data_IF_034688124017
#
_entry.id   IF_034688124017
#
_cell.length_a   1.000
_cell.length_b   1.000
_cell.length_c   1.000
_cell.angle_alpha   90.00
_cell.angle_beta   90.00
_cell.angle_gamma   90.00
#
_symmetry.space_group_name_H-M   'P 1'
#
loop_
_entity.id
_entity.type
_entity.pdbx_description
1 polymer ?
#
# COMPACT_ATOMS: atom_id res chain seq x y z
N UNK A 1 -6.42 -6.62 -11.25
CA UNK A 1 -5.60 -6.05 -10.01
C UNK A 1 -5.05 -7.60 -8.74
N UNK A 2 -3.83 -7.25 -8.26
CA UNK A 2 -3.21 -8.13 -7.56
C UNK A 2 -2.85 -7.52 -5.75
N UNK A 3 -2.23 -7.85 -5.14
CA UNK A 3 -1.97 -7.65 -3.87
C UNK A 3 -0.89 -8.91 -3.41
N UNK A 4 0.10 -9.01 -2.28
CA UNK A 4 1.25 -9.06 -1.93
C UNK A 4 0.25 -10.18 -1.00
N UNK A 5 0.60 -11.77 -1.03
CA UNK A 5 0.45 -12.31 0.08
C UNK A 5 0.10 -11.77 1.79
N UNK A 6 1.57 -11.27 1.86
CA UNK A 6 1.80 -11.31 3.05
C UNK A 6 0.42 -9.79 3.62
N UNK A 7 0.28 -8.65 2.85
CA UNK A 7 0.04 -7.69 3.20
C UNK A 7 -1.84 -8.28 2.84
N UNK A 8 -2.52 -9.17 2.52
CA UNK A 8 -3.46 -10.19 2.66
C UNK A 8 -3.56 -10.74 4.27
N UNK A 9 -2.64 -11.28 4.60
CA UNK A 9 -2.73 -12.13 5.96
C UNK A 9 -2.81 -10.79 7.10
N UNK A 10 -2.30 -10.02 6.96
CA UNK A 10 -1.53 -8.89 7.91
C UNK A 10 -1.84 -7.32 7.20
N UNK A 11 -2.77 -7.02 7.88
CA UNK A 11 -3.15 -5.69 6.74
C UNK A 11 -2.77 -4.23 7.36
N UNK A 12 -2.95 -3.34 6.92
CA UNK A 12 -2.49 -2.20 7.22
C UNK A 12 -3.31 -1.44 8.43
N UNK A 13 -3.27 -0.37 9.02
CA UNK A 13 -4.33 -0.17 10.32
C UNK A 13 -5.21 0.84 9.49
N UNK A 14 -6.26 0.74 10.29
CA UNK A 14 -8.21 0.94 9.70
C UNK A 14 -8.12 2.39 9.61
N UNK A 15 -7.77 2.99 11.31
CA UNK A 15 -7.83 4.44 11.51
C UNK A 15 -6.59 4.69 11.61
N UNK A 16 -6.61 5.98 11.81
CA UNK A 16 -4.77 6.77 12.11
C UNK A 16 -4.47 6.42 13.51
N UNK A 17 -3.26 6.02 13.44
CA UNK A 17 -2.82 5.23 14.59
C UNK A 17 -2.37 6.31 16.04
N UNK A 18 -2.35 7.82 15.39
CA UNK A 18 -1.98 8.96 15.49
C UNK A 18 -0.10 8.82 15.98
N UNK A 19 0.17 9.78 16.63
CA UNK A 19 1.82 10.04 17.01
C UNK A 19 2.69 8.72 17.71
N UNK A 20 2.37 7.67 17.07
CA UNK A 20 3.42 6.37 18.10
C UNK A 20 4.64 6.00 17.49
N UNK A 21 5.19 5.45 18.07
CA UNK A 21 6.77 5.50 18.08
C UNK A 21 6.58 4.62 16.59
N UNK A 22 5.95 2.94 16.24
CA UNK A 22 5.80 2.04 15.52
C UNK A 22 3.67 1.75 15.29
N UNK A 23 3.32 1.30 14.93
CA UNK A 23 2.42 0.29 14.59
C UNK A 23 2.44 -0.88 14.14
N UNK A 24 1.54 -2.15 14.69
CA UNK A 24 1.82 -3.35 14.60
C UNK A 24 0.81 -3.59 14.40
N UNK A 25 0.31 -5.31 13.62
CA UNK A 25 -0.41 -6.33 13.86
C UNK A 25 -0.11 -7.37 14.06
N UNK A 26 -0.63 -8.48 14.53
CA UNK A 26 -0.49 -9.92 14.77
C UNK A 26 -1.38 -10.76 14.13
N UNK A 27 -1.17 -11.40 13.15
CA UNK A 27 -2.18 -12.84 12.65
C UNK A 27 -1.48 -13.77 12.78
N UNK A 28 -1.46 -14.55 13.83
CA UNK A 28 -1.03 -16.22 14.20
C UNK A 28 0.37 -16.10 14.43
N UNK A 29 1.55 -16.86 13.23
CA UNK A 29 3.00 -16.32 13.52
C UNK A 29 3.79 -15.36 12.52
N UNK A 30 2.79 -14.46 12.24
CA UNK A 30 3.22 -13.35 11.56
C UNK A 30 2.53 -11.78 11.90
N UNK A 31 3.46 -10.91 12.07
CA UNK A 31 3.22 -9.62 12.60
C UNK A 31 4.05 -8.73 11.32
N UNK A 32 2.94 -7.72 11.53
CA UNK A 32 3.28 -7.04 10.23
C UNK A 32 3.65 -5.78 11.16
N UNK A 33 4.58 -4.94 11.03
CA UNK A 33 4.85 -3.92 11.43
C UNK A 33 5.36 -2.64 10.87
N UNK A 34 5.06 -1.55 11.15
CA UNK A 34 5.18 -0.40 10.55
C UNK A 34 5.50 1.10 11.40
N UNK A 35 6.73 1.52 10.72
CA UNK A 35 7.38 2.31 11.07
C UNK A 35 7.18 3.87 10.23
N UNK A 36 6.59 4.69 10.68
CA UNK A 36 6.58 6.31 10.07
C UNK A 36 7.95 6.76 9.50
N UNK A 37 8.18 7.44 8.18
CA UNK A 37 9.12 8.27 7.99
C UNK A 37 8.99 9.63 8.45
N UNK A 38 10.12 10.55 8.89
CA UNK A 38 10.48 11.50 9.89
C UNK A 38 10.13 12.76 8.67
N UNK A 39 10.04 13.62 9.28
CA UNK A 39 9.92 15.00 8.00
C UNK A 39 10.72 15.75 8.71
N UNK A 40 11.93 15.82 8.54
CA UNK A 40 12.97 16.95 9.28
C UNK A 40 13.08 18.45 9.14
N UNK A 41 11.85 18.75 8.25
CA UNK A 41 11.44 20.26 8.06
C UNK A 41 10.52 20.30 8.88
N UNK A 42 9.60 19.72 9.68
CA UNK A 42 8.81 19.90 10.50
C UNK A 42 8.65 19.67 11.47
N UNK A 43 9.87 18.90 11.45
CA UNK A 43 10.44 18.05 12.96
C UNK A 43 9.39 16.80 13.77
N UNK A 44 8.65 16.18 12.73
CA UNK A 44 7.60 15.30 13.18
C UNK A 44 7.63 14.41 12.34
N UNK A 45 6.94 13.10 13.07
CA UNK A 45 6.66 12.01 11.87
C UNK A 45 5.62 12.35 10.83
N UNK A 46 5.80 11.59 9.68
CA UNK A 46 4.83 12.18 8.42
C UNK A 46 2.97 11.61 8.45
N UNK A 47 3.66 10.24 9.64
CA UNK A 47 2.42 9.77 9.61
C UNK A 47 2.05 8.71 9.30
N UNK A 48 1.21 7.70 9.44
CA UNK A 48 0.90 6.40 9.67
C UNK A 48 0.01 6.11 8.00
N UNK A 49 0.00 5.04 7.16
CA UNK A 49 -0.99 4.83 6.01
C UNK A 49 -2.00 4.10 6.19
N UNK A 50 -3.16 4.53 6.35
CA UNK A 50 -4.14 3.86 6.81
C UNK A 50 -5.45 4.25 6.17
N UNK A 51 -6.32 3.72 6.48
CA UNK A 51 -7.88 3.62 5.75
C UNK A 51 -7.58 2.67 4.51
N UNK A 52 -8.66 2.65 3.26
CA UNK A 52 -9.03 2.23 2.54
C UNK A 52 -7.99 2.85 1.20
N UNK A 53 -7.33 4.16 1.41
CA UNK A 53 -6.61 4.70 0.18
C UNK A 53 -5.35 3.80 0.44
N UNK A 54 -4.56 3.72 1.25
CA UNK A 54 -3.63 3.27 1.13
C UNK A 54 -3.44 1.65 0.49
N UNK A 55 -4.67 0.80 0.93
CA UNK A 55 -4.90 -0.49 0.25
C UNK A 55 -4.80 -0.47 -1.27
N UNK A 56 -5.47 0.32 -1.66
CA UNK A 56 -6.04 0.89 -3.28
C UNK A 56 -4.47 1.25 -3.96
N UNK A 57 -3.73 1.91 -3.22
CA UNK A 57 -2.39 2.03 -3.91
C UNK A 57 -1.48 1.06 -3.84
N UNK A 58 -1.62 0.42 -2.42
CA UNK A 58 -0.71 -1.11 -2.75
C UNK A 58 -1.33 -2.21 -3.60
N UNK A 59 -2.53 -2.47 -4.00
CA UNK A 59 -3.25 -3.01 -5.25
C UNK A 59 -2.84 -2.53 -6.65
N UNK A 60 -2.56 -1.22 -6.33
CA UNK A 60 -1.89 -0.22 -7.41
C UNK A 60 -0.84 -1.35 -7.98
N UNK A 61 0.02 -0.54 -6.77
CA UNK A 61 1.62 -0.86 -7.02
C UNK A 61 1.66 -2.25 -7.08
N UNK A 62 1.12 -3.19 -6.81
CA UNK A 62 1.07 -4.45 -6.85
C UNK A 62 1.26 -4.96 -8.23
N UNK A 63 0.29 -4.15 -9.13
CA UNK A 63 -0.47 -4.89 -10.30
C UNK A 63 0.35 -4.21 -11.66
N UNK A 64 1.29 -2.87 -10.99
CA UNK A 64 1.79 -2.48 -11.97
C UNK A 64 2.98 -2.89 -11.92
N UNK A 65 3.74 -2.91 -11.06
CA UNK A 65 4.90 -3.73 -10.70
C UNK A 65 5.25 -5.25 -11.63
N UNK A 66 3.82 -6.34 -11.46
CA UNK A 66 4.42 -7.27 -12.63
C UNK A 66 3.75 -6.65 -13.55
N UNK A 67 3.25 -6.15 -14.11
CA UNK A 67 2.62 -5.71 -15.08
C UNK A 67 3.98 -5.55 -16.05
N UNK A 68 4.54 -4.30 -15.70
CA UNK A 68 5.87 -3.56 -15.92
C UNK A 68 7.25 -4.37 -15.84
N UNK A 69 7.29 -4.87 -14.78
CA UNK A 69 8.33 -5.99 -14.36
C UNK A 69 9.70 -4.62 -13.79
N UNK A 70 9.27 -3.73 -13.31
CA UNK A 70 9.76 -2.62 -12.84
C UNK A 70 9.61 -2.13 -11.46
N UNK A 71 10.76 -1.80 -10.40
CA UNK A 71 10.29 -1.04 -9.26
C UNK A 71 10.38 0.39 -9.40
N UNK A 72 10.51 0.93 -10.56
CA UNK A 72 10.24 2.14 -11.26
C UNK A 72 8.53 2.40 -11.69
N UNK A 73 7.76 3.15 -10.75
CA UNK A 73 6.67 2.82 -11.31
C UNK A 73 6.10 4.98 -12.07
N UNK A 74 5.67 4.96 -12.84
CA UNK A 74 4.99 6.37 -13.04
C UNK A 74 3.66 6.29 -12.41
N UNK A 75 3.77 7.15 -12.07
CA UNK A 75 2.39 7.31 -11.51
C UNK A 75 0.78 8.06 -12.23
N UNK A 76 0.95 8.02 -13.45
CA UNK A 76 0.25 7.93 -14.38
C UNK A 76 0.81 9.90 -15.55
N UNK A 77 -0.05 10.11 -16.34
CA UNK A 77 -0.04 10.92 -17.37
C UNK A 77 -0.03 12.49 -16.67
N UNK A 78 -1.02 12.29 -15.59
CA UNK A 78 -1.90 13.45 -14.72
C UNK A 78 -2.04 13.04 -13.33
N UNK A 79 -2.25 13.91 -12.18
CA UNK A 79 -2.50 13.32 -10.64
C UNK A 79 -4.26 12.81 -11.13
N UNK A 80 -5.13 13.53 -12.22
CA UNK A 80 -6.41 12.94 -12.01
C UNK A 80 -6.57 11.33 -12.87
N UNK A 81 -5.20 11.25 -13.61
CA UNK A 81 -5.40 9.64 -14.10
C UNK A 81 -5.07 8.61 -12.91
N UNK A 82 -3.88 9.42 -11.94
CA UNK A 82 -3.84 8.00 -11.07
C UNK A 82 -4.96 8.09 -10.24
N UNK A 83 -5.59 8.87 -9.80
CA UNK A 83 -7.04 9.06 -9.13
C UNK A 83 -7.97 7.93 -9.64
N UNK A 84 -8.27 8.01 -10.77
CA UNK A 84 -8.78 7.09 -11.87
C UNK A 84 -8.71 5.73 -11.87
N UNK A 85 -7.07 5.16 -11.97
CA UNK A 85 -6.47 4.23 -11.67
C UNK A 85 -6.48 3.21 -10.40
N UNK A 86 -6.12 4.27 -9.13
CA UNK A 86 -6.79 4.24 -7.88
C UNK A 86 -8.53 3.97 -7.68
N UNK A 87 -8.92 4.68 -8.61
CA UNK A 87 -10.21 4.45 -8.41
C UNK A 87 -11.51 5.27 -7.82
N UNK A 88 -10.78 6.45 -7.50
CA UNK A 88 -11.36 7.85 -7.44
C UNK A 88 -11.78 8.52 -8.56
N UNK A 89 -12.87 9.56 -8.50
CA UNK A 89 -13.29 10.34 -9.22
C UNK A 89 -12.69 11.87 -9.06
N UNK A 90 -11.88 12.45 -10.16
CA UNK A 90 -10.68 13.43 -10.02
C UNK A 90 -12.09 14.75 -9.61
N UNK A 91 -13.06 14.85 -10.53
CA UNK A 91 -14.45 15.30 -10.19
C UNK A 91 -14.98 15.76 -8.38
N UNK A 92 -14.87 14.52 -7.74
CA UNK A 92 -15.77 14.72 -6.74
C UNK A 92 -14.68 15.64 -5.54
N UNK A 93 -15.12 17.12 -5.75
CA UNK A 93 -15.26 18.02 -4.76
C UNK A 93 -13.63 18.70 -3.71
N UNK A 94 -13.79 20.07 -4.04
CA UNK A 94 -12.68 21.15 -3.97
C UNK A 94 -12.53 21.30 -2.72
N UNK A 95 -12.95 20.63 -1.46
CA UNK A 95 -12.89 21.24 -0.19
C UNK A 95 -11.69 20.22 0.39
N UNK A 96 -11.39 20.63 2.33
CA UNK A 96 -10.37 20.25 3.00
C UNK A 96 -10.72 18.96 2.96
N UNK A 97 -11.64 18.13 2.57
CA UNK A 97 -12.03 16.82 2.52
C UNK A 97 -12.39 16.02 1.32
N UNK A 98 -11.78 16.54 0.24
CA UNK A 98 -11.47 16.04 -1.39
C UNK A 98 -10.56 14.78 -1.30
N UNK A 99 -11.27 13.83 -1.46
CA UNK A 99 -10.29 12.61 -2.18
C UNK A 99 -9.20 12.43 -2.73
N UNK A 100 -8.95 13.67 -3.61
CA UNK A 100 -6.99 14.23 -4.35
C UNK A 100 -6.62 14.33 -3.17
N UNK A 101 -6.95 15.42 -1.80
CA UNK A 101 -6.01 15.66 -0.82
C UNK A 101 -5.68 14.90 0.07
N UNK A 102 -6.44 13.49 0.36
CA UNK A 102 -6.59 12.36 1.22
C UNK A 102 -5.44 11.39 0.66
N UNK A 103 -5.85 11.20 -0.65
CA UNK A 103 -4.68 10.61 -1.57
C UNK A 103 -3.72 10.81 -1.31
N UNK A 104 -3.08 12.00 -1.81
CA UNK A 104 -2.07 13.04 -1.92
C UNK A 104 -1.11 12.34 -0.73
N UNK A 105 -2.30 12.74 0.70
CA UNK A 105 -1.32 12.50 2.01
C UNK A 105 -1.19 11.09 2.42
N UNK A 106 -2.23 9.99 1.84
CA UNK A 106 -1.97 8.65 2.02
C UNK A 106 -0.84 7.95 1.47
N UNK A 107 -0.68 8.40 -0.11
CA UNK A 107 0.23 8.30 -0.65
C UNK A 107 1.77 8.80 0.18
N UNK A 108 1.75 10.24 -0.05
CA UNK A 108 2.82 10.44 1.00
C UNK A 108 3.55 9.79 2.30
N UNK A 109 2.35 9.26 2.91
CA UNK A 109 2.80 8.50 4.06
C UNK A 109 2.95 6.88 3.98
N UNK A 110 2.34 6.28 3.06
CA UNK A 110 2.55 4.72 2.16
C UNK A 110 4.37 5.17 1.94
N UNK A 111 4.79 5.74 0.85
CA UNK A 111 5.92 5.54 0.46
C UNK A 111 7.12 6.27 1.49
N UNK A 112 6.89 6.86 2.30
CA UNK A 112 7.74 7.22 3.27
C UNK A 112 8.20 6.07 4.66
N UNK A 113 6.93 5.25 4.44
CA UNK A 113 6.87 4.32 5.75
C UNK A 113 8.18 3.17 5.33
N UNK A 114 8.53 2.24 6.37
CA UNK A 114 8.93 1.60 6.63
C UNK A 114 7.98 -0.01 7.35
N UNK A 115 7.69 -0.87 6.17
CA UNK A 115 6.87 -1.71 6.38
C UNK A 115 8.09 -3.23 6.71
N UNK A 116 8.01 -3.90 8.16
CA UNK A 116 8.53 -5.20 8.73
C UNK A 116 7.17 -6.47 8.59
N UNK A 117 8.01 -7.34 7.88
CA UNK A 117 7.46 -8.60 8.44
C UNK A 117 7.89 -9.52 9.22
N UNK A 118 7.62 -10.35 10.21
CA UNK A 118 8.39 -10.53 11.31
C UNK A 118 7.28 -11.60 11.51
N UNK A 119 8.20 -12.95 11.13
CA UNK A 119 7.82 -14.59 11.37
C UNK A 119 8.31 -14.75 12.57
N UNK A 120 7.65 -15.37 13.89
CA UNK A 120 7.81 -15.81 15.44
C UNK A 120 7.67 -17.20 15.22
N UNK A 121 8.10 -18.37 15.96
CA UNK A 121 7.56 -19.69 16.35
C UNK A 121 8.78 -20.30 16.06
N UNK A 122 8.28 -21.85 15.44
CA UNK A 122 8.90 -22.71 15.03
C UNK A 122 9.06 -22.42 13.30
N UNK A 123 10.41 -22.49 13.53
CA UNK A 123 10.69 -21.90 11.69
C UNK A 123 11.54 -23.22 11.27
N UNK A 124 11.67 -24.24 11.52
CA UNK A 124 12.49 -25.45 11.58
C UNK A 124 11.58 -26.58 12.66
N UNK A 125 11.70 -27.72 12.36
CA UNK A 125 11.39 -28.67 13.18
C UNK A 125 12.17 -29.02 14.64
N UNK A 126 11.33 -28.26 15.97
CA UNK A 126 12.20 -28.52 17.29
C UNK A 126 12.64 -27.12 17.10
N UNK A 127 13.08 -26.13 16.34
CA UNK A 127 13.28 -24.88 16.58
C UNK A 127 12.97 -23.70 16.73
N UNK A 128 13.03 -22.98 17.65
CA UNK A 128 12.08 -21.55 17.60
C UNK A 128 12.93 -20.46 17.53
N UNK A 129 12.41 -19.56 16.52
CA UNK A 129 12.95 -18.80 16.02
C UNK A 129 12.58 -17.57 15.09
N UNK A 130 12.99 -15.80 15.18
CA UNK A 130 12.26 -15.16 14.71
C UNK A 130 13.02 -14.84 12.73
N UNK A 131 12.14 -14.54 11.97
CA UNK A 131 12.92 -14.40 11.17
C UNK A 131 12.23 -13.09 10.67
N UNK A 132 12.84 -11.85 10.00
CA UNK A 132 12.32 -10.02 10.18
C UNK A 132 12.65 -10.06 8.72
N UNK A 133 12.59 -9.24 8.11
CA UNK A 133 12.50 -8.87 6.70
C UNK A 133 11.73 -7.30 6.48
N UNK A 134 13.11 -5.92 6.46
CA UNK A 134 12.32 -4.62 6.85
C UNK A 134 12.81 -3.93 5.80
N UNK A 135 11.50 -3.38 5.12
CA UNK A 135 11.86 -2.79 3.44
C UNK A 135 11.49 -1.27 3.55
N UNK A 136 12.03 -0.62 3.30
CA UNK A 136 11.36 0.72 2.88
C UNK A 136 10.17 0.65 1.38
N UNK A 137 9.01 1.09 1.90
CA UNK A 137 8.18 1.49 0.78
C UNK A 137 9.02 1.64 -0.47
N UNK A 138 9.50 2.76 -0.39
CA UNK A 138 9.83 3.67 -1.70
C UNK A 138 11.36 3.78 -1.23
N UNK A 139 12.28 3.63 -2.49
CA UNK A 139 13.69 3.75 -1.74
C UNK A 139 14.08 5.27 -2.65
N UNK A 140 13.55 5.63 -3.66
CA UNK A 140 13.48 7.48 -4.02
C UNK A 140 12.01 7.17 -4.25
N UNK A 141 11.45 8.56 -4.70
CA UNK A 141 10.03 9.27 -5.24
C UNK A 141 10.58 10.50 -5.43
N UNK A 142 9.67 10.84 -6.47
CA UNK A 142 9.32 12.44 -7.38
C UNK A 142 7.73 12.65 -6.85
N UNK A 143 7.33 13.28 -6.01
CA UNK A 143 6.37 13.53 -6.04
C UNK A 143 5.50 14.70 -6.76
N UNK A 144 4.91 15.14 -7.64
CA UNK A 144 4.44 16.69 -7.78
C UNK A 144 3.32 16.98 -7.67
N UNK A 145 2.68 17.73 -7.49
CA UNK A 145 1.33 18.13 -7.42
C UNK A 145 0.96 19.40 -7.85
N UNK A 146 0.41 20.18 -8.31
CA UNK A 146 -0.57 21.20 -8.25
C UNK A 146 -2.01 20.93 -8.18
N UNK A 147 -2.27 21.64 -6.85
CA UNK A 147 -3.69 21.60 -6.44
C UNK A 147 -4.46 22.90 -7.30
N UNK A 148 -3.96 23.64 -8.18
CA UNK A 148 -4.23 24.60 -8.94
C UNK A 148 -4.16 24.40 -10.68
N UNK A 149 -4.35 23.31 -10.39
CA UNK A 149 -4.45 22.60 -12.33
C UNK A 149 -3.63 21.25 -12.11
N UNK A 150 -4.85 20.42 -11.80
CA UNK A 150 -4.82 19.00 -11.42
C UNK A 150 -5.12 18.58 -12.96
N UNK A 151 -5.37 18.94 -14.08
CA UNK A 151 -5.32 18.23 -15.56
C UNK A 151 -4.55 18.61 -16.10
N UNK A 152 -3.21 19.15 -15.60
CA UNK A 152 -1.91 20.16 -16.47
C UNK A 152 -0.96 18.83 -16.72
N UNK A 153 -1.41 18.46 -18.00
CA UNK A 153 -0.58 17.13 -18.29
C UNK A 153 1.16 17.68 -18.35
N UNK A 154 1.57 18.47 -18.35
CA UNK A 154 2.99 18.98 -18.33
C UNK A 154 3.71 18.86 -17.39
N UNK A 155 3.25 18.89 -15.84
CA UNK A 155 4.21 18.50 -15.00
C UNK A 155 3.53 17.94 -14.06
N UNK A 156 3.22 16.59 -14.85
CA UNK A 156 3.05 15.37 -13.70
C UNK A 156 4.03 14.57 -14.24
N UNK A 157 5.23 14.59 -13.73
CA UNK A 157 6.39 13.41 -14.05
C UNK A 157 6.63 12.73 -12.61
N UNK A 158 5.32 12.42 -11.43
CA UNK A 158 5.46 12.30 -10.74
C UNK A 158 5.67 10.55 -10.26
N UNK A 159 6.67 10.00 -10.24
CA UNK A 159 7.19 8.69 -10.04
C UNK A 159 7.57 8.07 -8.60
N UNK A 160 7.90 6.53 -8.28
CA UNK A 160 8.13 5.65 -7.33
C UNK A 160 9.17 4.59 -7.44
N UNK A 161 10.33 5.22 -6.95
CA UNK A 161 11.18 3.55 -7.09
C UNK A 161 10.90 3.04 -5.75
N UNK A 162 10.49 1.69 -5.99
CA UNK A 162 10.06 0.80 -4.83
C UNK A 162 11.37 0.35 -4.06
N UNK A 163 11.30 -0.04 -2.95
CA UNK A 163 12.37 -0.67 -2.03
C UNK A 163 12.82 -1.95 -2.53
N UNK A 164 14.01 -2.46 -2.99
CA UNK A 164 14.54 -3.79 -3.64
C UNK A 164 13.63 -4.79 -2.86
N UNK A 165 13.70 -4.72 -1.55
CA UNK A 165 12.73 -6.21 -0.80
C UNK A 165 11.84 -5.50 -0.68
N UNK A 166 10.65 -4.66 -1.01
CA UNK A 166 9.47 -4.59 -0.63
C UNK A 166 8.86 -5.13 -2.28
N UNK A 167 9.45 -4.49 -3.41
CA UNK A 167 9.08 -5.29 -4.93
C UNK A 167 9.18 -6.61 -4.74
N UNK A 168 10.02 -7.53 -4.23
CA UNK A 168 10.37 -8.51 -3.84
C UNK A 168 9.13 -9.20 -3.65
N UNK A 169 8.83 -8.67 -2.23
CA UNK A 169 7.87 -9.08 -1.54
C UNK A 169 6.31 -9.14 -2.38
N UNK A 170 6.41 -8.21 -2.65
CA UNK A 170 5.26 -7.79 -3.59
C UNK A 170 4.79 -8.60 -5.08
N UNK A 171 6.02 -9.28 -5.29
CA UNK A 171 5.61 -9.73 -6.74
C UNK A 171 6.01 -11.86 -6.33
N UNK A 172 6.65 -11.98 -5.13
CA UNK A 172 6.80 -13.12 -5.41
C UNK A 172 5.44 -14.19 -4.88
N UNK A 173 4.39 -13.43 -4.44
CA UNK A 173 3.39 -14.66 -4.05
C UNK A 173 2.31 -13.39 -3.91
N UNK A 174 1.35 -12.97 -5.35
CA UNK A 174 0.92 -12.24 -5.93
C UNK A 174 -0.29 -12.63 -5.73
N UNK A 175 -1.73 -12.44 -4.89
CA UNK A 175 -2.77 -12.67 -4.77
C UNK A 175 -3.77 -12.11 -5.89
N UNK A 176 -4.41 -12.78 -6.76
CA UNK A 176 -5.25 -11.88 -7.79
C UNK A 176 -6.83 -11.53 -6.83
N UNK A 177 -6.77 -10.13 -7.54
CA UNK A 177 -8.23 -9.88 -7.15
C UNK A 177 -9.60 -8.86 -8.45
N UNK A 178 -10.41 -8.91 -8.51
CA UNK A 178 -11.18 -8.20 -9.07
C UNK A 178 -11.21 -6.67 -9.30
N UNK A 179 -10.76 -6.34 -10.09
CA UNK A 179 -10.88 -4.60 -9.97
C UNK A 179 -11.98 -4.01 -9.83
N UNK A 180 -13.38 -4.83 -10.45
CA UNK A 180 -14.52 -4.18 -10.19
C UNK A 180 -15.07 -4.20 -8.26
N UNK A 181 -14.57 -5.32 -7.63
CA UNK A 181 -14.98 -5.61 -6.84
C UNK A 181 -13.69 -4.23 -6.04
N UNK A 182 -12.71 -4.11 -5.89
CA UNK A 182 -12.30 -3.37 -5.06
C UNK A 182 -13.11 -1.97 -5.52
N UNK A 183 -13.21 -1.69 -6.81
CA UNK A 183 -13.97 -0.25 -6.89
C UNK A 183 -15.38 -0.10 -6.33
N UNK A 184 -16.19 -0.73 -6.09
CA UNK A 184 -17.35 -1.29 -5.06
C UNK A 184 -16.95 -0.77 -3.55
N UNK A 185 -15.58 -1.90 -3.12
CA UNK A 185 -15.63 -1.52 -1.71
C UNK A 185 -14.62 -0.77 -1.06
N UNK A 186 -13.99 0.37 -2.09
CA UNK A 186 -12.95 1.25 -1.74
C UNK A 186 -13.39 2.33 -0.74
N UNK A 187 -14.58 2.13 -0.42
CA UNK A 187 -15.05 3.18 1.37
C UNK A 187 -14.74 2.45 2.62
N UNK A 188 -14.41 1.21 2.18
CA UNK A 188 -14.32 0.36 3.55
C UNK A 188 -12.82 -0.43 3.59
N UNK A 189 -11.82 -0.10 4.54
CA UNK A 189 -11.06 -1.18 4.34
C UNK A 189 -11.28 -1.83 5.31
N UNK A 190 -12.13 -2.06 5.89
CA UNK A 190 -12.46 -3.59 6.48
C UNK A 190 -13.24 -4.31 5.15
N UNK A 191 -13.53 -4.20 4.45
CA UNK A 191 -14.57 -4.93 3.43
C UNK A 191 -13.56 -5.16 2.09
N UNK A 192 -12.56 -4.66 2.02
CA UNK A 192 -11.21 -4.89 1.30
C UNK A 192 -10.68 -5.55 2.06
N UNK A 193 -9.77 -5.86 3.04
CA UNK A 193 -8.97 -6.79 3.95
C UNK A 193 -9.75 -8.29 3.79
N UNK A 194 -11.31 -8.49 3.87
CA UNK A 194 -12.25 -9.44 3.97
C UNK A 194 -12.62 -9.99 2.38
N UNK A 195 -12.26 -9.18 1.74
CA UNK A 195 -12.54 -9.47 0.40
C UNK A 195 -11.11 -10.04 -0.19
N UNK A 196 -9.65 -9.46 -0.28
CA UNK A 196 -8.86 -9.80 -0.54
C UNK A 196 -8.23 -11.40 0.35
N UNK A 197 -8.85 -11.36 1.72
CA UNK A 197 -8.48 -12.71 2.47
C UNK A 197 -9.51 -13.62 2.28
N UNK A 198 -10.74 -13.56 1.71
CA UNK A 198 -11.74 -14.28 1.25
C UNK A 198 -11.25 -15.16 -0.17
N UNK A 199 -10.62 -14.07 -1.32
CA UNK A 199 -10.14 -14.79 -2.85
C UNK A 199 -8.96 -15.40 -2.52
N UNK A 200 -7.95 -15.30 -1.28
CA UNK A 200 -6.82 -15.58 -1.32
C UNK A 200 -7.05 -17.25 -0.18
N UNK A 201 -7.94 -17.25 0.68
CA UNK A 201 -8.52 -18.74 1.27
C UNK A 201 -9.15 -19.10 0.05
N UNK A 202 -9.82 -18.90 -0.97
CA UNK A 202 -10.79 -19.82 -1.97
C UNK A 202 -9.20 -20.19 -2.99
N UNK A 203 -8.75 -19.70 -3.47
CA UNK A 203 -7.13 -20.25 -3.91
C UNK A 203 -6.16 -21.17 -3.52
N UNK A 204 -6.28 -21.07 -1.89
CA UNK A 204 -5.74 -21.81 -1.36
C UNK A 204 -5.76 -22.89 -1.29
N UNK A 205 -7.75 -23.15 -1.25
CA UNK A 205 -8.33 -24.72 -1.35
C UNK A 205 -8.50 -25.30 -2.35
N UNK A 206 -8.36 -24.52 -3.91
CA UNK A 206 -8.28 -24.77 -5.01
C UNK A 206 -7.57 -25.88 -5.37
N UNK A 207 -6.30 -25.17 -5.04
CA UNK A 207 -4.55 -25.81 -5.09
C UNK A 207 -4.44 -26.90 -4.04
N UNK A 208 -5.38 -27.38 -3.06
CA UNK A 208 -5.39 -28.35 -2.63
C UNK A 208 -5.44 -29.63 -2.62
N UNK A 209 -6.79 -29.25 -3.84
CA UNK A 209 -7.69 -30.79 -4.34
C UNK A 209 -7.33 -30.92 -5.55
#
# INVERSE_FOLDING_TARGET
AFLARELVQCTLPHSDPGQVPFWARTNGNLTLSIVSGFDPVKTRLVGYPYGSIPRLILFWVTTESLRTRSRRLELGVSYNDFLRDIGFDPGTGGGKRSDAKRVKEQTRRLFASTISFIQSGELLPGREGERRLNMSVAAASELWWDPKQPDQVNLWDSWVELGEKFYAALTAAPVPVDLRALRVLKRSPLALDLYAWATHKALSVARKG
#
